data_IF_066854977634
#
_entry.id   IF_066854977634
#
_cell.length_a   1.000
_cell.length_b   1.000
_cell.length_c   1.000
_cell.angle_alpha   90.00
_cell.angle_beta   90.00
_cell.angle_gamma   90.00
#
_symmetry.space_group_name_H-M   'P 1'
#
loop_
_entity.id
_entity.type
_entity.pdbx_description
1 polymer ?
#
# COMPACT_ATOMS: atom_id res chain seq x y z
N UNK A 1 3.11 17.09 6.58
CA UNK A 1 4.01 16.22 5.63
C UNK A 1 2.88 16.29 4.43
N UNK A 2 2.13 16.19 4.46
CA UNK A 2 0.54 15.83 3.55
C UNK A 2 -0.79 17.15 3.60
N UNK A 3 -1.09 17.30 2.47
CA UNK A 3 -1.86 18.45 2.19
C UNK A 3 -3.30 17.45 2.23
N UNK A 4 -3.52 16.16 1.10
CA UNK A 4 -4.43 15.80 1.26
C UNK A 4 -3.59 14.05 1.49
N UNK A 5 -4.53 13.21 1.94
CA UNK A 5 -4.48 11.76 2.10
C UNK A 5 -5.17 10.50 1.80
N UNK A 6 -5.24 9.96 1.38
CA UNK A 6 -6.82 8.56 1.47
C UNK A 6 -6.03 7.25 2.13
N UNK A 7 -6.47 6.44 2.70
CA UNK A 7 -5.80 5.18 3.33
C UNK A 7 -7.05 4.50 2.28
N UNK A 8 -5.90 3.01 2.23
CA UNK A 8 -7.11 2.25 1.70
C UNK A 8 -7.29 1.01 2.82
N UNK A 9 -8.38 0.57 3.69
CA UNK A 9 -8.63 -0.14 4.40
C UNK A 9 -8.78 -1.41 4.48
N UNK A 10 -8.46 -2.70 4.62
CA UNK A 10 -8.93 -4.09 4.46
C UNK A 10 -9.34 -4.43 5.80
N UNK A 11 -10.81 -5.31 5.75
CA UNK A 11 -11.50 -6.16 6.72
C UNK A 11 -11.01 -6.99 7.36
N UNK A 12 -10.02 -7.12 8.45
CA UNK A 12 -9.90 -7.87 9.54
C UNK A 12 -10.84 -8.81 10.41
N UNK A 13 -11.08 -10.27 9.94
CA UNK A 13 -12.49 -10.66 10.58
C UNK A 13 -12.28 -11.03 12.34
N UNK A 14 -10.28 -11.57 12.36
CA UNK A 14 -10.33 -11.84 14.09
C UNK A 14 -10.11 -10.68 14.49
N UNK A 15 -10.57 -8.73 14.04
CA UNK A 15 -10.28 -7.90 14.82
C UNK A 15 -12.11 -7.59 14.96
N UNK A 16 -12.54 -7.81 13.39
CA UNK A 16 -14.20 -7.49 13.78
C UNK A 16 -14.06 -6.02 13.32
N UNK A 17 -12.99 -4.99 12.52
CA UNK A 17 -13.31 -4.07 11.77
C UNK A 17 -11.83 -3.92 10.81
N UNK A 18 -12.05 -2.72 9.75
CA UNK A 18 -11.68 -2.32 8.69
C UNK A 18 -9.87 -1.76 9.66
N UNK A 19 -9.00 -2.33 9.09
CA UNK A 19 -7.73 -1.43 9.42
C UNK A 19 -7.03 -1.13 7.88
N UNK A 20 -6.20 -0.04 8.15
CA UNK A 20 -5.45 0.19 7.08
C UNK A 20 -4.18 -0.48 6.56
N UNK A 21 -4.37 -0.73 5.03
CA UNK A 21 -3.21 -1.33 4.42
C UNK A 21 -2.16 -0.68 3.54
N UNK A 22 -2.63 1.01 2.77
CA UNK A 22 -2.24 1.18 2.15
C UNK A 22 -2.60 2.76 2.30
N UNK A 23 -1.26 3.72 2.54
CA UNK A 23 -2.17 5.39 2.20
C UNK A 23 -1.17 6.49 1.04
N UNK A 24 -1.99 6.85 0.62
CA UNK A 24 -1.55 7.67 -0.52
C UNK A 24 -1.85 9.48 -0.15
N UNK A 25 -0.48 9.75 -0.49
CA UNK A 25 -0.38 11.34 -0.02
C UNK A 25 0.10 12.45 -1.03
N UNK A 26 -0.83 13.36 -1.28
CA UNK A 26 -0.39 14.49 -1.81
C UNK A 26 0.25 15.49 -0.50
N UNK A 27 1.77 15.78 -1.02
CA UNK A 27 2.28 16.86 -0.38
C UNK A 27 2.35 17.90 -0.53
N UNK A 28 2.04 18.55 -1.95
CA UNK A 28 2.42 19.77 -2.45
C UNK A 28 4.13 19.64 -3.02
N UNK A 29 4.22 21.41 -2.44
CA UNK A 29 5.94 21.22 -1.97
C UNK A 29 6.13 21.31 -1.49
N UNK A 30 5.69 20.72 0.41
CA UNK A 30 5.85 20.81 1.79
C UNK A 30 7.54 20.13 1.52
N UNK A 31 7.37 19.19 0.96
CA UNK A 31 8.56 18.01 0.96
C UNK A 31 10.17 18.57 0.17
N UNK A 32 9.58 19.11 -1.24
CA UNK A 32 10.36 19.62 -2.06
C UNK A 32 11.48 21.03 -1.42
N UNK A 33 10.22 21.69 -0.58
CA UNK A 33 10.63 23.38 0.00
C UNK A 33 12.00 22.75 0.53
N UNK A 34 12.13 21.82 1.47
CA UNK A 34 12.62 21.15 2.32
C UNK A 34 14.15 20.18 1.78
N UNK A 35 14.23 19.51 0.72
CA UNK A 35 14.65 18.96 0.05
C UNK A 35 15.58 19.61 -1.03
N UNK A 36 15.30 21.14 -1.10
CA UNK A 36 16.02 21.94 -2.30
C UNK A 36 15.43 21.62 -3.50
N UNK A 37 14.59 20.67 -3.97
CA UNK A 37 13.89 19.99 -5.15
C UNK A 37 12.79 20.83 -5.79
N UNK A 38 13.80 21.39 -7.16
CA UNK A 38 12.97 22.15 -8.33
C UNK A 38 12.83 21.63 -9.21
N UNK A 39 12.53 22.20 -10.24
CA UNK A 39 12.37 21.79 -12.06
C UNK A 39 12.43 23.32 -12.57
N UNK A 40 13.13 23.88 -13.69
CA UNK A 40 12.28 24.47 -14.71
C UNK A 40 11.35 24.48 -15.37
N UNK A 41 10.82 25.43 -15.91
CA UNK A 41 9.20 24.97 -16.49
C UNK A 41 9.66 24.87 -17.93
N UNK A 42 8.70 24.10 -18.96
CA UNK A 42 9.10 24.32 -20.07
C UNK A 42 9.49 25.59 -20.65
N UNK A 43 8.38 26.22 -20.46
CA UNK A 43 8.12 27.32 -21.08
C UNK A 43 9.15 28.76 -20.62
N UNK A 44 10.32 28.59 -19.51
CA UNK A 44 11.37 29.00 -19.61
C UNK A 44 10.78 29.53 -17.98
N UNK A 45 11.62 30.59 -17.67
CA UNK A 45 11.51 31.08 -16.22
C UNK A 45 12.28 30.98 -14.94
N UNK A 46 11.92 31.13 -14.07
CA UNK A 46 12.41 30.70 -12.46
C UNK A 46 12.42 29.50 -12.20
N UNK A 47 13.16 28.96 -11.50
CA UNK A 47 13.27 27.68 -10.58
C UNK A 47 11.65 27.47 -10.27
N UNK A 48 11.28 26.50 -9.95
CA UNK A 48 10.11 26.01 -9.25
C UNK A 48 9.72 24.89 -8.24
N UNK A 49 9.20 24.77 -7.17
CA UNK A 49 9.92 23.71 -6.29
C UNK A 49 8.61 22.77 -6.77
N UNK A 50 9.07 21.00 -7.14
CA UNK A 50 7.89 20.01 -7.49
C UNK A 50 7.33 19.86 -6.52
N UNK A 51 5.79 19.56 -7.29
CA UNK A 51 4.71 18.90 -6.25
C UNK A 51 5.47 17.36 -5.60
N UNK A 52 5.23 16.85 -4.74
CA UNK A 52 5.54 15.70 -4.52
C UNK A 52 4.74 14.77 -3.46
N UNK A 53 4.17 13.44 -4.38
CA UNK A 53 3.32 12.81 -4.15
C UNK A 53 4.32 11.24 -3.60
N UNK A 54 3.25 10.54 -2.78
CA UNK A 54 4.01 8.60 -2.22
C UNK A 54 2.69 8.17 -2.30
N UNK A 55 3.14 7.12 -2.23
CA UNK A 55 1.83 6.13 -1.83
C UNK A 55 2.57 4.78 -1.31
N UNK A 56 1.73 3.71 -0.59
CA UNK A 56 2.29 2.29 -0.52
C UNK A 56 1.72 1.33 -1.41
N UNK A 57 2.79 1.02 -2.13
CA UNK A 57 2.09 -0.08 -3.29
C UNK A 57 1.87 -1.43 -2.47
N UNK A 58 2.65 -2.15 -1.61
CA UNK A 58 1.83 -2.76 -0.90
C UNK A 58 3.19 -3.10 0.84
N UNK A 59 1.84 -2.95 1.68
CA UNK A 59 2.42 -3.19 3.21
C UNK A 59 2.83 -4.54 3.27
N UNK A 60 3.61 -5.45 3.09
CA UNK A 60 3.55 -6.77 2.84
C UNK A 60 3.18 -7.56 3.91
N UNK A 61 3.61 -7.20 5.58
CA UNK A 61 3.15 -7.68 6.39
C UNK A 61 1.39 -7.60 6.67
N UNK A 62 1.30 -6.25 6.49
CA UNK A 62 -0.21 -5.98 6.75
C UNK A 62 -1.41 -7.17 5.79
N UNK A 63 -0.27 -6.92 4.35
CA UNK A 63 -1.11 -7.65 3.05
C UNK A 63 -1.47 -9.27 3.15
N UNK A 64 -0.36 -9.30 3.94
CA UNK A 64 -0.36 -11.09 4.14
C UNK A 64 -1.72 -11.48 5.45
N UNK A 65 -1.07 -10.65 6.37
CA UNK A 65 -2.38 -11.36 7.44
C UNK A 65 -3.98 -10.80 6.64
N UNK A 66 -3.99 -9.48 6.18
CA UNK A 66 -5.09 -9.74 5.64
C UNK A 66 -5.91 -10.57 4.35
N UNK A 67 -4.45 -11.15 4.13
CA UNK A 67 -4.80 -12.72 2.73
C UNK A 67 -5.56 -13.83 3.79
N UNK A 68 -4.37 -13.98 4.81
CA UNK A 68 -4.41 -15.45 5.72
C UNK A 68 -5.76 -14.99 6.14
N UNK A 69 -6.20 -14.14 6.67
CA UNK A 69 -7.56 -13.80 7.54
C UNK A 69 -8.75 -14.10 6.97
N UNK A 70 -8.70 -13.61 5.55
CA UNK A 70 -9.76 -13.47 4.26
C UNK A 70 -10.03 -14.59 3.62
N UNK A 71 -9.05 -15.60 3.55
CA UNK A 71 -8.95 -16.68 3.10
C UNK A 71 -8.97 -17.64 3.66
N UNK A 72 -9.26 -18.08 4.40
CA UNK A 72 -8.87 -19.39 5.60
C UNK A 72 -10.08 -20.20 5.02
N UNK A 73 -9.82 -21.30 5.02
CA UNK A 73 -10.67 -22.41 4.56
C UNK A 73 -11.55 -23.31 5.84
N UNK A 74 -12.67 -23.59 5.96
CA UNK A 74 -13.31 -24.86 6.80
C UNK A 74 -12.19 -26.02 7.18
N UNK A 75 -12.05 -26.29 8.22
CA UNK A 75 -11.40 -27.44 8.63
C UNK A 75 -9.55 -26.75 9.06
N UNK A 76 -8.96 -25.50 8.48
CA UNK A 76 -7.73 -24.58 8.40
C UNK A 76 -7.03 -24.67 7.25
N UNK A 77 -6.16 -23.84 6.77
CA UNK A 77 -5.19 -23.96 5.70
C UNK A 77 -5.74 -22.10 5.06
N UNK A 78 -5.06 -22.00 4.51
CA UNK A 78 -5.44 -20.45 4.09
C UNK A 78 -5.18 -20.75 2.06
N UNK A 79 -6.54 -20.53 1.42
CA UNK A 79 -6.24 -20.08 -0.11
C UNK A 79 -5.77 -18.94 -0.37
N UNK A 80 -5.01 -18.82 -1.67
CA UNK A 80 -3.66 -18.10 -1.71
C UNK A 80 -4.05 -17.70 -3.13
N UNK A 81 -4.33 -15.94 -2.92
CA UNK A 81 -5.19 -15.27 -4.31
C UNK A 81 -4.22 -15.93 -5.65
N UNK A 82 -5.09 -15.95 -6.59
CA UNK A 82 -4.52 -16.83 -7.82
C UNK A 82 -3.36 -15.85 -8.18
N UNK A 83 -3.57 -14.75 -8.73
CA UNK A 83 -3.02 -13.86 -9.00
C UNK A 83 -1.62 -13.72 -8.69
N UNK A 84 -1.47 -14.39 -7.16
CA UNK A 84 0.45 -14.68 -6.70
C UNK A 84 0.63 -15.79 -7.09
N UNK A 85 0.31 -16.66 -7.41
CA UNK A 85 0.54 -17.56 -8.28
C UNK A 85 1.67 -17.48 -9.45
N UNK A 86 1.81 -17.31 -10.18
CA UNK A 86 2.38 -16.50 -11.35
C UNK A 86 4.24 -15.77 -10.47
N UNK A 87 4.49 -15.86 -9.41
CA UNK A 87 5.27 -15.26 -8.81
C UNK A 87 5.52 -15.95 -7.57
N UNK A 88 5.07 -17.76 -7.70
CA UNK A 88 5.87 -18.58 -7.40
C UNK A 88 4.88 -19.21 -5.94
N UNK A 89 3.60 -18.51 -5.28
CA UNK A 89 3.08 -18.78 -4.14
C UNK A 89 2.07 -20.48 -5.09
N UNK A 90 2.18 -20.75 -3.83
CA UNK A 90 1.09 -22.03 -3.47
C UNK A 90 0.17 -21.83 -4.11
N UNK A 91 -1.13 -22.22 -4.37
CA UNK A 91 -2.42 -22.46 -4.44
C UNK A 91 -2.77 -22.30 -3.31
N UNK A 92 -2.37 -22.74 -2.47
CA UNK A 92 -2.92 -23.60 -0.62
C UNK A 92 -1.66 -23.19 0.12
N UNK A 93 -2.08 -23.13 1.48
CA UNK A 93 -1.00 -23.25 2.32
C UNK A 93 -1.88 -24.07 3.68
N UNK A 94 -1.38 -25.18 3.45
CA UNK A 94 -2.18 -26.28 4.37
C UNK A 94 -1.58 -26.15 5.56
N UNK A 95 -2.44 -25.98 6.89
CA UNK A 95 -1.95 -26.27 8.18
C UNK A 95 -0.83 -27.39 8.24
N UNK A 96 0.17 -27.68 9.13
CA UNK A 96 1.11 -28.94 9.06
C UNK A 96 0.67 -29.28 10.41
N UNK A 97 0.88 -30.55 10.78
CA UNK A 97 0.60 -31.49 11.77
C UNK A 97 1.71 -31.22 13.12
#
# INVERSE_FOLDING_TARGET
SAARKFDLEAWLPGQGRFRELTSCSNTTDFQARRLGVRHRPAGGGGLEHVHTLNGTAVAVGRTIIAVVENHQREGGGVDVPEVLREFGAPAEIALRD
#
